data_IF_064001808475
#
_entry.id   IF_064001808475
#
_cell.length_a   1.000
_cell.length_b   1.000
_cell.length_c   1.000
_cell.angle_alpha   90.00
_cell.angle_beta   90.00
_cell.angle_gamma   90.00
#
_symmetry.space_group_name_H-M   'P 1'
#
loop_
_entity.id
_entity.type
_entity.pdbx_description
1 polymer ?
#
# COMPACT_ATOMS: atom_id res chain seq x y z
N UNK A 1 12.83 14.68 -12.44
CA UNK A 1 12.84 12.94 -12.78
C UNK A 1 11.08 13.22 -13.11
N UNK A 2 10.44 12.36 -14.16
CA UNK A 2 9.39 12.09 -14.36
C UNK A 2 8.73 11.05 -13.27
N UNK A 3 7.74 11.79 -12.73
CA UNK A 3 6.83 10.62 -11.82
C UNK A 3 5.98 9.85 -12.16
N UNK A 4 6.38 9.19 -13.16
CA UNK A 4 5.81 8.04 -13.76
C UNK A 4 5.45 6.74 -12.69
N UNK A 5 4.42 6.33 -12.09
CA UNK A 5 4.24 5.18 -11.06
C UNK A 5 5.64 5.17 -10.92
N UNK A 6 5.70 5.30 -9.72
CA UNK A 6 6.36 4.73 -8.35
C UNK A 6 5.99 3.56 -7.68
N UNK A 7 4.78 2.94 -7.87
CA UNK A 7 4.19 1.56 -8.13
C UNK A 7 4.56 0.85 -8.84
N UNK A 8 5.05 1.33 -10.21
CA UNK A 8 5.10 -0.05 -11.40
C UNK A 8 6.64 -0.18 -11.16
N UNK A 9 7.82 0.34 -10.35
CA UNK A 9 9.19 0.90 -9.90
C UNK A 9 9.16 -0.08 -8.76
N UNK A 10 8.11 -0.62 -7.98
CA UNK A 10 8.41 -1.51 -6.84
C UNK A 10 8.09 -3.23 -7.06
N UNK A 11 8.96 -4.08 -6.44
CA UNK A 11 8.94 -5.66 -6.90
C UNK A 11 7.93 -6.07 -6.58
N UNK A 12 7.59 -6.87 -8.32
CA UNK A 12 6.70 -7.64 -8.16
C UNK A 12 5.85 -8.77 -7.21
N UNK A 13 4.94 -9.19 -7.01
CA UNK A 13 4.82 -9.80 -5.92
C UNK A 13 5.34 -11.18 -5.66
N UNK A 14 5.42 -12.04 -6.68
CA UNK A 14 6.43 -13.02 -6.71
C UNK A 14 7.72 -13.05 -6.28
N UNK A 15 7.89 -11.70 -6.74
CA UNK A 15 9.63 -11.52 -6.20
C UNK A 15 9.96 -11.15 -4.93
N UNK A 16 9.01 -10.45 -4.42
CA UNK A 16 8.95 -8.99 -3.49
C UNK A 16 9.68 -10.11 -1.86
N UNK A 17 8.69 -11.04 -1.68
CA UNK A 17 9.07 -12.01 -0.82
C UNK A 17 11.02 -12.66 -0.67
N UNK A 18 10.89 -12.40 -1.85
CA UNK A 18 12.61 -13.28 -1.96
C UNK A 18 13.80 -11.52 -1.38
N UNK A 19 13.61 -10.89 -1.23
CA UNK A 19 14.26 -9.69 -0.98
C UNK A 19 14.09 -9.41 0.77
N UNK A 20 13.26 -10.31 1.30
CA UNK A 20 13.17 -10.33 2.62
C UNK A 20 14.14 -11.32 3.45
N UNK A 21 15.58 -11.01 3.47
CA UNK A 21 16.54 -11.65 4.29
C UNK A 21 17.02 -11.28 5.72
N UNK A 22 17.60 -12.03 6.19
CA UNK A 22 18.17 -12.13 7.67
C UNK A 22 18.86 -10.21 7.82
N UNK A 23 19.15 -10.15 7.29
CA UNK A 23 19.59 -8.64 7.72
C UNK A 23 18.72 -7.63 7.58
N UNK A 24 16.92 -7.85 6.69
CA UNK A 24 16.02 -7.14 6.72
C UNK A 24 15.44 -7.23 8.12
N UNK A 25 15.22 -8.41 8.54
CA UNK A 25 14.55 -9.27 9.22
C UNK A 25 15.10 -8.82 10.90
N UNK A 26 16.56 -8.22 10.52
CA UNK A 26 17.23 -8.25 11.82
C UNK A 26 16.86 -6.25 12.00
N UNK A 27 16.81 -5.55 10.49
CA UNK A 27 16.37 -4.28 10.71
C UNK A 27 14.81 -3.63 11.26
N UNK A 28 14.49 -4.89 10.76
CA UNK A 28 12.75 -4.79 11.18
C UNK A 28 12.63 -4.66 12.31
N UNK A 29 12.65 -6.26 13.02
CA UNK A 29 13.00 -6.31 14.74
C UNK A 29 13.89 -5.53 15.74
N UNK A 30 14.86 -4.76 15.33
CA UNK A 30 16.01 -3.92 15.88
C UNK A 30 15.61 -2.70 15.67
N UNK A 31 16.28 -1.61 14.83
CA UNK A 31 16.18 -0.31 14.81
C UNK A 31 14.92 0.31 14.62
N UNK A 32 14.09 -0.07 13.62
CA UNK A 32 12.72 -0.04 13.20
C UNK A 32 11.51 0.08 14.68
N UNK A 33 11.63 -1.86 14.90
CA UNK A 33 11.48 -1.36 16.21
C UNK A 33 11.31 -0.46 17.11
N UNK A 34 12.10 -0.24 17.74
CA UNK A 34 12.45 0.40 18.88
C UNK A 34 11.90 2.01 18.25
N UNK A 35 12.23 2.46 16.91
CA UNK A 35 11.79 3.88 16.54
C UNK A 35 10.53 3.87 16.57
N UNK A 36 9.44 2.52 16.68
CA UNK A 36 8.19 2.70 16.65
C UNK A 36 7.66 2.40 18.28
N UNK A 37 8.16 2.34 18.77
CA UNK A 37 8.01 1.81 20.39
C UNK A 37 8.13 3.56 20.99
N UNK A 38 9.47 3.85 20.30
CA UNK A 38 9.91 5.30 21.32
C UNK A 38 9.08 6.27 21.14
N UNK A 39 7.95 6.21 19.95
CA UNK A 39 7.56 6.99 19.69
C UNK A 39 6.05 6.97 19.42
N UNK A 40 5.63 5.89 20.25
CA UNK A 40 4.15 4.86 19.29
C UNK A 40 3.72 5.14 18.65
N UNK A 41 4.74 5.13 17.23
CA UNK A 41 4.26 4.92 16.03
C UNK A 41 3.19 3.90 15.12
N UNK A 42 3.42 2.66 16.12
CA UNK A 42 2.45 1.67 15.89
C UNK A 42 0.91 2.13 16.40
N UNK A 43 0.97 2.99 16.92
CA UNK A 43 -0.85 3.32 17.32
C UNK A 43 -1.66 3.61 15.75
N UNK A 44 -0.43 4.24 15.28
CA UNK A 44 -1.12 5.02 14.01
C UNK A 44 -0.75 4.71 12.58
N UNK A 45 0.57 3.71 12.33
CA UNK A 45 1.15 3.40 12.26
C UNK A 45 1.51 2.06 11.33
N UNK A 46 1.28 1.20 10.26
CA UNK A 46 2.34 -0.21 10.18
C UNK A 46 3.24 0.14 9.33
N UNK A 47 4.05 -1.52 8.82
CA UNK A 47 5.38 -1.29 8.01
C UNK A 47 4.43 -2.55 7.33
N UNK A 48 4.69 -2.18 5.91
CA UNK A 48 4.32 -3.22 4.65
C UNK A 48 5.15 -3.23 3.86
N UNK A 49 5.43 -4.44 3.04
CA UNK A 49 6.57 -5.57 2.30
C UNK A 49 5.40 -4.37 0.77
N UNK A 50 6.49 -3.44 0.09
CA UNK A 50 6.04 -3.22 -0.75
C UNK A 50 6.16 -4.15 -2.04
N UNK A 51 5.27 -4.07 -3.09
CA UNK A 51 4.92 -4.56 -3.78
C UNK A 51 3.83 -4.84 -4.70
N UNK A 52 4.05 -4.89 -6.14
CA UNK A 52 2.86 -4.84 -7.12
C UNK A 52 2.22 -6.29 -7.53
N UNK A 53 0.63 -6.17 -8.06
CA UNK A 53 0.31 -7.15 -8.38
C UNK A 53 0.08 -6.98 -9.99
N UNK A 54 0.26 -6.31 -10.30
CA UNK A 54 0.21 -5.23 -12.06
C UNK A 54 0.49 -4.06 -12.07
N UNK A 55 0.62 -3.75 -13.44
CA UNK A 55 1.28 -2.40 -13.87
C UNK A 55 0.06 -1.46 -13.75
N UNK A 56 0.16 -0.66 -13.66
CA UNK A 56 -0.80 1.07 -13.87
C UNK A 56 -0.25 1.56 -14.76
N UNK A 57 -0.80 2.47 -15.72
CA UNK A 57 -0.94 3.08 -17.03
C UNK A 57 -0.04 4.18 -16.45
N UNK A 58 0.47 5.41 -17.85
CA UNK A 58 1.00 6.43 -17.18
C UNK A 58 0.29 7.87 -16.73
N UNK A 59 -1.11 7.68 -16.94
CA UNK A 59 -2.29 8.28 -16.53
C UNK A 59 -2.99 7.89 -15.96
N UNK A 60 -2.90 6.30 -15.03
CA UNK A 60 -3.31 6.21 -13.74
C UNK A 60 -3.03 6.32 -12.52
N UNK A 61 -3.37 5.97 -11.59
CA UNK A 61 -3.26 5.32 -10.06
C UNK A 61 -3.93 4.52 -9.33
N UNK A 62 -3.27 3.97 -8.82
CA UNK A 62 -3.95 2.81 -7.70
C UNK A 62 -4.71 3.51 -6.69
N UNK A 63 -5.76 3.32 -7.23
CA UNK A 63 -6.57 4.18 -5.99
C UNK A 63 -7.19 3.62 -4.92
N UNK A 64 -7.11 3.58 -3.91
CA UNK A 64 -7.98 2.77 -2.77
C UNK A 64 -9.29 3.19 -2.78
N UNK A 65 -10.56 2.39 -3.18
CA UNK A 65 -11.31 2.81 -1.99
C UNK A 65 -12.05 1.70 -1.10
N UNK A 66 -12.44 1.93 0.44
CA UNK A 66 -12.61 1.58 1.35
C UNK A 66 -11.54 0.23 1.51
N UNK A 67 -12.37 -1.09 0.91
CA UNK A 67 -11.37 -2.25 0.96
C UNK A 67 -10.64 -2.93 -0.79
N UNK A 68 -11.15 -1.89 -1.58
CA UNK A 68 -10.62 -2.00 -3.23
C UNK A 68 -10.13 -0.97 -3.30
N UNK A 69 -8.82 -1.39 -4.36
CA UNK A 69 -7.53 -0.59 -4.46
C UNK A 69 -7.46 -1.28 -6.36
N UNK A 70 -8.22 -0.28 -7.43
CA UNK A 70 -7.90 -0.32 -8.86
C UNK A 70 -7.59 0.41 -8.85
N UNK A 71 -6.91 1.14 -10.53
CA UNK A 71 -6.09 2.07 -11.20
C UNK A 71 -7.36 2.64 -11.77
N UNK A 72 -7.32 4.26 -11.51
CA UNK A 72 -7.97 4.95 -11.75
C UNK A 72 -7.63 5.82 -12.94
N UNK A 73 -8.10 6.46 -13.96
CA UNK A 73 -7.60 7.17 -15.10
C UNK A 73 -8.19 8.67 -14.29
N UNK A 74 -6.21 9.63 -13.82
CA UNK A 74 -6.24 10.72 -13.46
C UNK A 74 -5.60 11.78 -14.84
N UNK A 75 -5.79 11.43 -15.87
CA UNK A 75 -5.26 12.44 -17.02
C UNK A 75 -3.52 12.94 -16.60
N UNK A 76 -3.81 13.74 -17.14
CA UNK A 76 -2.09 14.25 -17.10
C UNK A 76 -1.81 15.17 -16.13
N UNK A 77 -1.95 15.19 -15.38
CA UNK A 77 -2.81 16.14 -13.93
C UNK A 77 -1.09 15.21 -12.84
N UNK A 78 -0.58 16.38 -12.66
CA UNK A 78 0.65 16.01 -11.87
C UNK A 78 0.71 16.48 -10.30
N UNK A 79 -0.21 16.81 -9.84
CA UNK A 79 -0.62 16.94 -8.61
C UNK A 79 -0.84 16.06 -7.63
N UNK A 80 -0.75 15.75 -6.31
CA UNK A 80 -0.71 14.62 -5.34
C UNK A 80 -2.33 14.70 -5.52
N UNK A 81 -2.95 15.60 -5.45
CA UNK A 81 -4.07 15.85 -5.03
C UNK A 81 -5.05 16.31 -6.39
N UNK A 82 -5.73 15.34 -6.77
CA UNK A 82 -6.49 15.59 -8.50
C UNK A 82 -8.29 15.28 -7.66
N UNK A 83 -9.07 16.27 -7.70
CA UNK A 83 -10.52 15.85 -8.35
C UNK A 83 -10.63 15.00 -8.88
N UNK A 84 -11.78 14.28 -8.47
CA UNK A 84 -12.26 13.07 -9.31
C UNK A 84 -13.30 13.08 -9.01
N UNK A 85 -14.31 13.22 -10.01
CA UNK A 85 -16.16 12.80 -9.69
C UNK A 85 -16.35 14.20 -8.85
N UNK A 86 -16.92 13.92 -7.41
CA UNK A 86 -17.55 14.24 -6.09
C UNK A 86 -16.23 14.41 -4.87
N UNK A 87 -14.93 13.80 -5.46
CA UNK A 87 -14.24 13.49 -4.39
C UNK A 87 -12.78 14.40 -4.56
N UNK A 88 -12.21 13.93 -4.03
CA UNK A 88 -10.70 14.25 -4.22
C UNK A 88 -9.60 12.63 -3.80
N UNK A 89 -8.67 12.21 -4.93
CA UNK A 89 -7.87 11.87 -5.07
C UNK A 89 -6.48 12.31 -4.53
N UNK A 90 -6.00 11.91 -3.31
CA UNK A 90 -4.97 11.60 -2.76
C UNK A 90 -3.94 11.09 -2.18
N UNK A 91 -2.51 11.17 -1.77
CA UNK A 91 -1.85 10.01 -1.52
C UNK A 91 -2.61 9.07 -0.49
N UNK A 92 -2.15 8.12 -0.29
CA UNK A 92 -2.34 7.23 0.98
C UNK A 92 -1.29 6.40 1.75
N UNK A 93 -0.51 5.72 0.24
CA UNK A 93 0.66 5.11 1.24
C UNK A 93 2.11 5.97 0.34
N UNK A 94 3.31 5.69 0.53
CA UNK A 94 4.39 6.72 0.62
C UNK A 94 5.62 5.43 0.80
N UNK A 95 6.33 5.90 -0.23
CA UNK A 95 8.05 4.96 -0.38
C UNK A 95 9.03 6.28 -0.21
N UNK A 96 10.03 5.53 0.25
CA UNK A 96 11.01 6.69 -0.22
C UNK A 96 12.65 6.30 -0.99
N UNK A 97 12.61 6.68 -1.92
CA UNK A 97 12.76 6.42 -3.18
C UNK A 97 14.15 7.45 -4.03
N UNK A 98 15.60 7.25 -3.28
CA UNK A 98 16.22 7.73 -3.89
C UNK A 98 16.02 9.29 -3.05
N UNK A 99 16.27 9.69 -1.97
CA UNK A 99 16.21 10.47 -1.32
C UNK A 99 15.07 11.64 -0.70
N UNK A 100 14.20 10.92 -1.83
CA UNK A 100 12.73 11.58 -1.82
C UNK A 100 11.62 10.79 -1.37
N UNK A 101 10.57 11.19 -0.56
CA UNK A 101 9.23 10.61 -0.37
C UNK A 101 8.41 10.43 -1.29
N UNK A 102 8.11 9.53 -2.00
CA UNK A 102 6.98 9.50 -3.55
C UNK A 102 5.61 8.22 -2.90
N UNK A 103 4.64 9.63 -3.65
CA UNK A 103 3.33 8.28 -2.96
C UNK A 103 3.40 7.35 -3.75
N UNK A 104 3.09 6.15 -3.72
CA UNK A 104 2.36 5.19 -4.45
C UNK A 104 1.34 4.26 -4.97
N UNK A 105 0.67 4.72 -3.88
CA UNK A 105 -0.65 4.48 -3.42
C UNK A 105 -1.59 5.61 -2.88
N UNK A 106 -3.16 5.68 -3.65
CA UNK A 106 -3.63 6.98 -3.15
C UNK A 106 -5.27 6.26 -3.03
N UNK A 107 -5.58 7.42 -1.94
CA UNK A 107 -7.26 6.94 -1.76
C UNK A 107 -8.06 8.22 -2.08
N UNK A 108 -9.43 7.72 -2.30
CA UNK A 108 -10.34 8.61 -2.78
C UNK A 108 -10.94 9.00 -1.56
N UNK A 109 -11.38 10.17 -1.34
CA UNK A 109 -11.99 10.73 0.11
C UNK A 109 -13.21 11.83 -0.42
N UNK A 110 -13.99 11.40 0.19
CA UNK A 110 -15.61 12.58 -0.31
C UNK A 110 -15.47 13.60 0.88
N UNK A 111 -14.81 13.64 1.31
CA UNK A 111 -14.33 14.27 2.85
C UNK A 111 -13.15 14.68 3.09
N UNK A 112 -12.39 16.08 2.33
CA UNK A 112 -10.60 15.91 2.67
C UNK A 112 -10.00 15.70 4.07
N UNK A 113 -9.34 14.29 4.54
CA UNK A 113 -8.54 14.45 5.19
C UNK A 113 -6.91 14.27 4.91
N UNK A 114 -5.65 15.27 6.01
CA UNK A 114 -4.38 15.60 5.34
C UNK A 114 -4.12 14.10 5.47
N UNK A 115 -2.49 14.26 4.39
CA UNK A 115 -1.62 13.04 4.25
C UNK A 115 -0.75 12.62 5.26
N UNK A 116 0.01 11.76 5.14
CA UNK A 116 1.00 11.33 5.96
C UNK A 116 2.74 10.45 5.16
N UNK A 117 3.64 10.68 5.69
CA UNK A 117 4.64 10.04 4.64
C UNK A 117 5.92 9.09 5.57
N UNK A 118 6.08 8.65 4.30
CA UNK A 118 7.97 6.93 4.83
C UNK A 118 8.38 6.64 3.46
N UNK A 119 8.95 5.56 4.12
CA UNK A 119 10.41 5.05 3.66
C UNK A 119 10.14 3.95 3.10
N UNK A 120 11.43 3.31 1.81
CA UNK A 120 12.42 2.48 1.50
C UNK A 120 12.09 1.35 0.36
N UNK A 121 12.21 -0.12 1.34
CA UNK A 121 11.78 -1.13 0.37
C UNK A 121 10.45 -1.70 1.50
N UNK A 122 10.01 -0.95 2.41
CA UNK A 122 8.38 -0.75 3.14
C UNK A 122 7.97 0.27 2.57
N UNK A 123 6.75 0.17 2.89
CA UNK A 123 5.73 1.31 2.85
C UNK A 123 5.26 1.90 4.43
N UNK A 124 5.21 2.84 4.58
CA UNK A 124 4.25 3.17 5.97
C UNK A 124 2.80 3.33 5.74
N UNK A 125 2.10 2.90 5.82
CA UNK A 125 0.45 2.93 5.97
C UNK A 125 -0.42 3.33 7.22
N UNK A 126 -0.77 4.65 7.49
CA UNK A 126 -1.60 4.96 8.34
C UNK A 126 -2.85 4.22 8.58
N UNK A 127 -2.67 3.81 9.87
CA UNK A 127 -4.54 2.61 10.48
C UNK A 127 -4.72 3.79 10.77
N UNK A 128 -5.48 3.76 9.77
CA UNK A 128 -7.26 4.56 10.36
C UNK A 128 -8.52 3.17 9.99
N UNK A 129 -9.44 3.66 11.17
CA UNK A 129 -10.22 2.71 11.10
C UNK A 129 -11.11 1.56 10.02
N UNK A 130 -9.99 2.03 8.73
CA UNK A 130 -10.42 1.20 7.98
C UNK A 130 -9.48 -0.47 8.32
N UNK A 131 -8.47 -0.30 8.32
CA UNK A 131 -7.56 -1.18 8.35
C UNK A 131 -7.16 -1.94 10.15
N UNK A 132 -8.19 -2.37 11.06
CA UNK A 132 -8.01 -2.35 12.34
C UNK A 132 -7.08 -4.01 12.45
N UNK A 133 -7.83 -4.63 11.38
CA UNK A 133 -7.71 -6.43 11.47
C UNK A 133 -7.46 -7.17 10.12
N UNK A 134 -7.14 -6.40 8.85
CA UNK A 134 -6.82 -7.08 7.86
C UNK A 134 -5.62 -7.94 7.41
N UNK A 135 -5.97 -9.75 7.22
CA UNK A 135 -5.18 -9.82 6.98
C UNK A 135 -5.01 -10.62 5.52
N UNK A 136 -6.14 -10.62 4.50
CA UNK A 136 -5.78 -11.21 2.84
C UNK A 136 -6.26 -10.52 1.61
N UNK A 137 -4.96 -10.27 1.15
CA UNK A 137 -5.25 -9.17 0.16
C UNK A 137 -5.59 -9.92 -1.73
N UNK A 138 -6.53 -9.84 -2.41
CA UNK A 138 -6.72 -10.78 -2.94
C UNK A 138 -6.97 -9.83 -4.76
N UNK A 139 -6.10 -10.59 -5.59
CA UNK A 139 -5.96 -10.17 -6.58
C UNK A 139 -7.03 -10.55 -7.42
N UNK A 140 -8.11 -9.42 -8.25
CA UNK A 140 -8.82 -10.35 -9.67
C UNK A 140 -8.61 -9.50 -10.54
N UNK A 141 -7.61 -9.52 -11.75
CA UNK A 141 -7.41 -8.83 -12.58
C UNK A 141 -6.70 -7.44 -12.46
N UNK A 142 -7.09 -6.23 -12.68
CA UNK A 142 -6.23 -5.13 -12.09
C UNK A 142 -6.92 -4.54 -10.80
N UNK A 143 -7.75 -5.56 -9.73
CA UNK A 143 -8.16 -4.99 -8.92
C UNK A 143 -8.04 -5.66 -7.46
N UNK A 144 -7.11 -5.28 -6.31
CA UNK A 144 -6.79 -5.63 -5.64
C UNK A 144 -7.86 -5.77 -4.40
N UNK A 145 -8.45 -6.81 -3.75
CA UNK A 145 -9.40 -6.38 -2.78
C UNK A 145 -8.73 -6.97 -1.35
N UNK A 146 -8.74 -6.21 -0.23
CA UNK A 146 -8.56 -6.61 1.10
C UNK A 146 -9.94 -7.52 2.06
N UNK A 147 -9.38 -8.41 2.54
CA UNK A 147 -10.53 -9.17 3.44
C UNK A 147 -9.82 -9.12 4.62
N UNK A 148 -11.17 -9.04 5.66
CA UNK A 148 -11.19 -8.88 7.06
C UNK A 148 -10.28 -10.28 7.48
N UNK A 149 -9.56 -10.66 8.50
CA UNK A 149 -9.05 -12.06 8.75
C UNK A 149 -10.19 -13.24 8.69
N UNK A 150 -11.44 -12.70 9.31
CA UNK A 150 -12.46 -13.22 9.67
C UNK A 150 -13.64 -14.02 8.54
N UNK A 151 -13.44 -12.81 7.33
CA UNK A 151 -14.34 -12.39 6.20
C UNK A 151 -14.48 -14.18 5.54
N UNK A 152 -13.83 -14.82 5.53
CA UNK A 152 -14.20 -16.13 5.36
C UNK A 152 -13.61 -17.02 6.36
N UNK A 153 -14.75 -18.38 7.28
CA UNK A 153 -14.48 -19.20 7.52
C UNK A 153 -13.28 -20.12 7.51
N UNK A 154 -12.69 -20.14 8.25
CA UNK A 154 -11.17 -21.29 7.64
C UNK A 154 -12.19 -22.84 7.23
N UNK A 155 -13.35 -22.98 7.86
CA UNK A 155 -13.91 -24.20 7.13
C UNK A 155 -14.06 -24.02 6.04
N UNK A 156 -14.07 -22.89 5.12
CA UNK A 156 -14.31 -22.46 4.00
C UNK A 156 -13.17 -22.37 2.83
N UNK A 157 -11.95 -22.13 3.15
CA UNK A 157 -10.81 -22.02 2.96
C UNK A 157 -10.52 -23.18 1.97
N UNK A 158 -9.99 -23.53 0.86
CA UNK A 158 -9.44 -24.59 0.16
C UNK A 158 -8.34 -24.74 -0.28
N UNK A 159 -7.71 -25.74 0.65
CA UNK A 159 -6.49 -26.13 0.57
C UNK A 159 -5.96 -26.67 -0.44
N UNK A 160 -5.10 -25.59 -1.31
CA UNK A 160 -4.22 -26.28 -2.97
C UNK A 160 -2.71 -26.75 -2.63
N UNK A 161 -3.05 -27.35 -1.13
CA UNK A 161 -1.24 -27.80 -1.00
C UNK A 161 -1.27 -29.16 -1.17
N UNK A 162 -2.31 -29.83 -1.46
CA UNK A 162 -2.64 -30.90 -1.92
C UNK A 162 -3.21 -31.37 -3.52
N UNK A 163 -2.83 -30.52 -4.51
CA UNK A 163 -3.29 -30.34 -5.82
C UNK A 163 -1.95 -30.38 -6.78
#
# INVERSE_FOLDING_TARGET
MRFFTAYNSILALQDAASFVDDKILATLSGPMRQLFLDHNAYEQYSIALLHNHFLVGEEERLVEVHYTSAPWKVGSERTDFVPHYKGTILPRSFRYYQGMVIPYEFAYLKEALSPIVSISIFGIRSLDDRDPNLSVEITEGRVNIMLEPDAIPEAELIDLSLS
#
